data_IF_962919512519
#
_entry.id   IF_962919512519
#
_cell.length_a   1.000
_cell.length_b   1.000
_cell.length_c   1.000
_cell.angle_alpha   90.00
_cell.angle_beta   90.00
_cell.angle_gamma   90.00
#
_symmetry.space_group_name_H-M   'P 1'
#
loop_
_entity.id
_entity.type
_entity.pdbx_description
1 polymer ?
#
# COMPACT_ATOMS: atom_id res chain seq x y z
N UNK A 1 14.21 5.75 -0.92
CA UNK A 1 14.51 4.53 -1.22
C UNK A 1 15.50 3.77 -2.22
N UNK A 2 16.42 3.33 -2.45
CA UNK A 2 17.10 2.65 -2.65
C UNK A 2 17.24 1.40 -3.58
N UNK A 3 17.31 1.26 -4.87
CA UNK A 3 17.04 -0.51 -5.08
C UNK A 3 18.27 -0.95 -5.56
N UNK A 4 19.04 -2.45 -5.12
CA UNK A 4 19.55 -3.08 -4.63
C UNK A 4 19.57 -4.37 -5.33
N UNK A 5 20.78 -4.93 -6.09
CA UNK A 5 21.02 -6.15 -6.78
C UNK A 5 21.86 -7.06 -5.92
N UNK A 6 20.96 -7.88 -5.21
CA UNK A 6 22.39 -8.65 -4.24
C UNK A 6 22.38 -9.83 -5.14
N UNK A 7 23.74 -10.34 -5.55
CA UNK A 7 23.87 -11.67 -5.86
C UNK A 7 24.01 -13.08 -4.70
N UNK A 8 23.94 -14.03 -4.93
CA UNK A 8 23.87 -14.99 -3.94
C UNK A 8 25.27 -15.25 -3.16
N UNK A 9 26.47 -15.05 -4.23
CA UNK A 9 27.51 -15.02 -2.85
C UNK A 9 27.94 -13.89 -2.42
N UNK A 10 27.48 -12.81 -2.26
CA UNK A 10 28.14 -11.89 -1.60
C UNK A 10 26.98 -11.39 -0.53
N UNK A 11 25.93 -12.71 -0.42
CA UNK A 11 25.03 -12.02 0.46
C UNK A 11 24.85 -12.94 1.85
N UNK A 12 24.37 -12.68 3.01
CA UNK A 12 24.02 -13.07 4.42
C UNK A 12 22.94 -12.60 4.78
N UNK A 13 22.63 -13.36 5.81
CA UNK A 13 21.28 -13.02 6.41
C UNK A 13 21.14 -11.68 7.00
N UNK A 14 22.15 -10.99 7.69
CA UNK A 14 22.30 -9.69 7.77
C UNK A 14 22.40 -8.53 6.66
N UNK A 15 22.71 -8.89 5.54
CA UNK A 15 22.53 -7.91 4.39
C UNK A 15 21.33 -8.17 3.64
N UNK A 16 20.74 -9.33 3.90
CA UNK A 16 19.19 -9.52 3.35
C UNK A 16 17.87 -8.71 4.49
N UNK A 17 18.65 -8.77 5.76
CA UNK A 17 17.77 -8.02 6.67
C UNK A 17 16.95 -6.52 6.60
N UNK A 18 15.85 -6.36 6.79
CA UNK A 18 15.10 -5.04 6.52
C UNK A 18 14.96 -4.47 4.87
N UNK A 19 15.34 -5.87 3.85
CA UNK A 19 15.41 -5.49 2.64
C UNK A 19 13.79 -5.43 2.57
N UNK A 20 13.30 -4.78 1.18
CA UNK A 20 11.91 -5.37 0.69
C UNK A 20 11.73 -5.94 -0.64
N UNK A 21 11.26 -6.84 -0.86
CA UNK A 21 11.80 -8.04 -2.24
C UNK A 21 10.88 -7.25 -2.78
N UNK A 22 11.18 -7.43 -4.21
CA UNK A 22 10.51 -6.62 -5.25
C UNK A 22 9.93 -7.95 -6.31
N UNK A 23 9.85 -9.15 -6.16
CA UNK A 23 9.42 -10.35 -6.30
C UNK A 23 9.07 -11.81 -5.20
N UNK A 24 8.34 -12.37 -5.71
CA UNK A 24 8.39 -13.45 -4.49
C UNK A 24 9.32 -14.42 -4.89
N UNK A 25 10.29 -14.85 -3.30
CA UNK A 25 10.97 -15.89 -3.88
C UNK A 25 10.44 -17.35 -3.01
N UNK A 26 10.95 -18.36 -3.72
CA UNK A 26 10.50 -19.59 -3.72
C UNK A 26 11.29 -20.33 -3.64
N UNK A 27 10.89 -21.94 -2.76
CA UNK A 27 12.15 -23.04 -2.39
C UNK A 27 12.10 -23.60 -3.64
N UNK A 28 12.51 -24.46 -3.42
CA UNK A 28 13.22 -25.66 -4.53
C UNK A 28 12.12 -26.19 -5.18
N UNK A 29 11.15 -26.60 -4.11
CA UNK A 29 9.51 -27.09 -4.11
C UNK A 29 8.56 -26.43 -5.22
N UNK A 30 8.76 -24.80 -5.68
CA UNK A 30 8.26 -23.98 -6.25
C UNK A 30 7.14 -23.19 -4.93
N UNK A 31 6.98 -23.21 -3.57
CA UNK A 31 6.72 -22.72 -2.61
C UNK A 31 7.05 -21.36 -2.50
N UNK A 32 6.17 -20.52 -2.13
CA UNK A 32 6.18 -18.63 -1.74
C UNK A 32 7.47 -18.97 -0.56
N UNK A 33 8.52 -18.94 -0.36
CA UNK A 33 9.61 -18.45 1.73
C UNK A 33 8.94 -17.26 1.61
N UNK A 34 8.86 -16.10 0.79
CA UNK A 34 8.74 -15.04 1.07
C UNK A 34 8.13 -14.08 -0.15
N UNK A 35 7.03 -13.29 -0.10
CA UNK A 35 6.31 -12.67 -0.94
C UNK A 35 7.15 -11.36 -1.59
N UNK A 36 6.67 -11.10 -2.74
CA UNK A 36 6.88 -9.67 -3.30
C UNK A 36 6.20 -8.33 -2.36
N UNK A 37 7.44 -7.80 -1.87
CA UNK A 37 6.61 -6.82 -1.42
C UNK A 37 7.11 -7.03 0.64
N UNK A 38 7.10 -8.10 0.89
CA UNK A 38 7.65 -8.55 2.08
C UNK A 38 8.71 -7.92 2.63
N UNK A 39 9.03 -6.81 3.61
CA UNK A 39 10.32 -6.38 4.09
C UNK A 39 10.73 -7.64 5.42
N UNK A 40 12.06 -8.27 5.05
CA UNK A 40 12.64 -9.27 5.64
C UNK A 40 12.81 -8.80 6.97
N UNK A 41 12.28 -9.61 7.70
CA UNK A 41 13.33 -9.87 9.39
C UNK A 41 13.99 -10.97 9.28
N UNK A 42 14.57 -11.16 10.47
CA UNK A 42 15.85 -12.25 10.70
C UNK A 42 15.35 -13.28 9.98
N UNK A 43 14.00 -14.22 10.29
CA UNK A 43 13.64 -15.37 10.08
C UNK A 43 13.76 -15.50 8.63
N UNK A 44 12.97 -14.61 7.62
CA UNK A 44 12.39 -14.23 6.32
C UNK A 44 13.97 -13.94 5.44
N UNK A 45 14.80 -13.55 6.53
CA UNK A 45 16.17 -13.21 5.41
C UNK A 45 16.70 -14.72 5.56
N UNK A 46 16.78 -16.17 7.08
CA UNK A 46 17.67 -16.73 6.89
C UNK A 46 16.36 -17.73 5.70
N UNK A 47 15.66 -17.78 5.76
CA UNK A 47 14.69 -18.50 4.52
C UNK A 47 15.16 -17.97 3.24
N UNK A 48 15.06 -16.78 2.59
CA UNK A 48 15.34 -16.43 1.81
C UNK A 48 16.86 -16.70 1.21
N UNK A 49 17.72 -16.54 2.42
CA UNK A 49 19.17 -16.95 1.71
C UNK A 49 18.85 -18.43 1.65
N UNK A 50 18.17 -19.51 2.40
CA UNK A 50 18.44 -21.10 2.35
C UNK A 50 17.63 -21.10 0.94
N UNK A 51 16.82 -20.50 0.42
CA UNK A 51 16.26 -20.94 -1.31
C UNK A 51 17.32 -20.23 -2.44
N UNK A 52 16.99 -21.39 -3.24
CA UNK A 52 17.22 -21.06 -4.88
C UNK A 52 17.15 -19.34 -5.39
N UNK A 53 18.23 -19.20 -5.79
CA UNK A 53 18.12 -17.74 -6.06
C UNK A 53 19.45 -17.53 -6.96
N UNK A 54 20.07 -17.14 -7.87
CA UNK A 54 21.48 -16.08 -8.31
C UNK A 54 21.44 -14.70 -7.76
N UNK A 55 20.33 -13.95 -8.38
CA UNK A 55 20.42 -12.78 -8.34
C UNK A 55 18.80 -12.09 -7.65
N UNK A 56 19.09 -10.84 -6.37
CA UNK A 56 18.08 -10.85 -5.95
C UNK A 56 17.90 -9.16 -5.75
N UNK A 57 16.93 -8.59 -6.19
CA UNK A 57 16.58 -7.53 -6.56
C UNK A 57 15.47 -6.94 -5.20
N UNK A 58 15.71 -5.98 -4.61
CA UNK A 58 14.86 -5.67 -3.65
C UNK A 58 15.56 -4.02 -3.56
N UNK A 59 14.60 -3.47 -2.46
CA UNK A 59 14.62 -2.22 -1.91
C UNK A 59 15.41 -1.64 -0.34
N UNK A 60 16.62 -0.90 -0.28
CA UNK A 60 16.49 -0.45 0.87
C UNK A 60 15.41 1.11 1.28
N UNK A 61 15.15 0.48 2.32
CA UNK A 61 14.20 1.83 3.12
C UNK A 61 15.39 2.82 3.86
N UNK A 62 15.17 3.96 3.55
CA UNK A 62 15.96 5.20 3.90
C UNK A 62 15.29 5.89 4.70
N UNK A 63 15.61 6.50 5.48
CA UNK A 63 15.13 7.60 6.78
C UNK A 63 14.29 8.39 5.58
N UNK A 64 12.71 8.00 6.29
CA UNK A 64 11.41 9.14 5.68
C UNK A 64 10.76 8.52 4.44
N UNK A 65 11.31 7.03 4.41
CA UNK A 65 10.44 6.46 3.71
C UNK A 65 9.46 5.04 4.47
N UNK A 66 8.34 5.06 3.72
CA UNK A 66 7.30 4.08 4.23
C UNK A 66 6.94 3.15 3.25
N UNK A 67 6.54 1.70 3.69
CA UNK A 67 6.33 0.53 3.19
C UNK A 67 4.99 0.79 2.61
N UNK A 68 4.63 -0.02 1.74
CA UNK A 68 3.40 0.28 0.97
C UNK A 68 1.97 -0.08 2.01
N UNK A 69 2.05 -1.13 2.89
CA UNK A 69 1.32 -1.65 3.70
C UNK A 69 1.22 -0.08 5.01
N UNK A 70 2.18 0.08 5.03
CA UNK A 70 2.34 1.63 6.05
C UNK A 70 1.28 2.59 5.59
N UNK A 71 1.82 3.55 4.43
CA UNK A 71 1.16 4.38 3.32
C UNK A 71 -0.14 4.08 3.17
N UNK A 72 -0.47 2.81 2.88
CA UNK A 72 -2.00 2.88 2.38
C UNK A 72 -2.70 2.81 3.53
N UNK A 73 -2.06 2.33 4.77
CA UNK A 73 -3.03 2.63 5.62
C UNK A 73 -3.36 4.04 5.91
N UNK A 74 -2.31 4.58 5.78
CA UNK A 74 -2.14 5.81 6.20
C UNK A 74 -3.49 6.85 5.35
N UNK A 75 -3.20 6.31 4.00
CA UNK A 75 -4.20 6.80 2.86
C UNK A 75 -5.30 6.50 3.07
N UNK A 76 -5.95 5.53 3.29
CA UNK A 76 -7.18 4.83 3.41
C UNK A 76 -8.12 5.37 4.62
N UNK A 77 -7.09 5.49 5.15
CA UNK A 77 -8.03 6.95 6.71
C UNK A 77 -8.00 8.01 6.27
N UNK A 78 -7.25 8.68 5.47
CA UNK A 78 -7.58 9.59 5.12
C UNK A 78 -8.18 10.29 4.26
N UNK A 79 -8.86 9.17 2.78
CA UNK A 79 -10.09 9.22 2.39
C UNK A 79 -11.11 9.47 2.62
N UNK A 80 -11.66 8.54 4.04
CA UNK A 80 -12.45 7.94 4.79
C UNK A 80 -13.12 9.79 5.19
N UNK A 81 -14.90 9.70 5.30
CA UNK A 81 -15.40 10.29 5.11
C UNK A 81 -16.69 10.01 6.14
N UNK A 82 -17.67 10.92 6.31
CA UNK A 82 -19.03 10.48 7.13
C UNK A 82 -19.22 9.30 6.58
N UNK A 83 -20.14 8.56 7.20
CA UNK A 83 -20.60 7.40 6.46
C UNK A 83 -19.89 6.22 5.88
N UNK A 84 -18.20 6.24 6.18
CA UNK A 84 -17.74 5.69 5.28
C UNK A 84 -16.61 4.82 6.22
N UNK A 85 -15.95 4.08 6.21
CA UNK A 85 -15.25 3.10 7.11
C UNK A 85 -13.78 2.26 6.23
N UNK A 86 -12.90 1.97 7.01
CA UNK A 86 -12.15 1.43 6.07
C UNK A 86 -12.01 -0.22 6.67
N UNK A 87 -12.26 -1.19 5.70
CA UNK A 87 -13.06 -2.29 5.62
C UNK A 87 -11.69 -3.48 5.37
N UNK A 88 -10.81 -3.48 4.92
CA UNK A 88 -10.00 -4.23 5.00
C UNK A 88 -8.94 -3.93 4.29
N UNK A 89 -7.51 -5.13 4.10
CA UNK A 89 -6.53 -4.94 2.90
C UNK A 89 -6.74 -6.02 2.53
N UNK A 90 -6.57 -6.09 0.97
CA UNK A 90 -6.61 -7.21 -0.25
C UNK A 90 -5.50 -7.11 -1.00
N UNK A 91 -4.89 -7.66 -1.66
CA UNK A 91 -4.13 -7.90 -3.19
C UNK A 91 -3.84 -6.22 -3.23
N UNK A 92 -2.81 -5.50 -2.43
CA UNK A 92 -2.14 -4.11 -2.30
C UNK A 92 -3.17 -3.23 -2.27
N UNK A 93 -4.94 -3.41 -2.02
CA UNK A 93 -5.39 -2.27 -1.77
C UNK A 93 -6.36 -2.63 -0.50
N UNK A 94 -6.90 -1.29 -0.53
CA UNK A 94 -7.45 -0.73 0.89
C UNK A 94 -9.09 -0.74 0.71
N UNK A 95 -9.72 -1.68 1.13
CA UNK A 95 -11.01 -1.32 0.91
C UNK A 95 -11.94 -0.49 1.95
N UNK A 96 -13.16 0.89 1.22
CA UNK A 96 -13.66 1.10 2.04
C UNK A 96 -14.78 1.23 1.86
N UNK A 97 -15.60 0.78 2.63
CA UNK A 97 -17.47 0.49 2.75
C UNK A 97 -18.15 1.69 3.50
N UNK A 98 -19.29 1.69 3.14
CA UNK A 98 -20.49 2.09 3.34
C UNK A 98 -20.74 1.88 5.03
N UNK A 99 -21.09 2.60 5.29
CA UNK A 99 -21.38 2.54 7.02
C UNK A 99 -23.14 2.45 7.47
N UNK A 100 -23.39 3.06 6.16
CA UNK A 100 -25.26 3.22 6.09
C UNK A 100 -25.43 3.37 4.54
N UNK A 101 -27.36 3.25 5.10
CA UNK A 101 -27.72 3.55 3.20
C UNK A 101 -27.78 4.72 2.74
N UNK A 102 -27.18 5.22 1.85
CA UNK A 102 -27.56 6.83 1.34
C UNK A 102 -26.71 6.91 0.14
N UNK A 103 -26.10 8.44 -0.28
CA UNK A 103 -25.87 8.74 -1.57
C UNK A 103 -24.63 8.99 -1.14
N UNK A 104 -23.28 8.13 -2.03
CA UNK A 104 -22.13 8.63 -2.17
C UNK A 104 -21.92 9.94 -2.66
N UNK A 105 -21.13 10.64 -1.80
CA UNK A 105 -20.55 11.96 -2.17
C UNK A 105 -19.07 11.68 -2.77
N UNK A 106 -18.63 11.91 -3.81
CA UNK A 106 -17.22 12.41 -3.73
C UNK A 106 -16.62 14.26 -3.67
N UNK A 107 -15.38 14.13 -2.99
CA UNK A 107 -14.94 15.53 -3.59
C UNK A 107 -14.10 15.52 -4.50
N UNK A 108 -14.44 15.52 -5.71
CA UNK A 108 -13.81 15.02 -7.08
C UNK A 108 -12.54 16.10 -7.12
N UNK A 109 -12.39 17.54 -6.87
CA UNK A 109 -11.21 18.34 -7.05
C UNK A 109 -10.25 18.31 -6.22
N UNK A 110 -10.32 17.51 -4.59
CA UNK A 110 -9.27 17.20 -3.90
C UNK A 110 -9.05 15.74 -4.12
N UNK A 111 -9.73 14.69 -4.92
CA UNK A 111 -9.28 13.49 -5.14
C UNK A 111 -8.90 13.51 -6.61
N UNK A 112 -8.76 14.51 -7.68
CA UNK A 112 -8.07 14.53 -8.78
C UNK A 112 -6.54 15.06 -8.33
N UNK A 113 -6.42 16.01 -7.07
CA UNK A 113 -5.26 16.46 -6.77
C UNK A 113 -4.85 15.22 -5.95
N UNK A 114 -5.39 14.54 -5.14
CA UNK A 114 -4.97 13.59 -4.57
C UNK A 114 -4.39 12.18 -5.51
N UNK A 115 -4.96 11.61 -7.17
CA UNK A 115 -4.68 10.97 -8.07
C UNK A 115 -3.45 11.55 -8.61
N UNK A 116 -3.16 12.28 -8.57
CA UNK A 116 -2.21 13.43 -9.41
C UNK A 116 -0.63 13.10 -8.70
N UNK A 117 -0.43 12.47 -7.50
CA UNK A 117 0.62 12.48 -6.58
C UNK A 117 1.19 11.17 -7.06
N UNK A 118 2.51 10.81 -7.78
CA UNK A 118 3.10 9.65 -8.07
C UNK A 118 2.66 8.52 -7.13
N UNK A 119 2.23 7.23 -7.53
CA UNK A 119 2.35 5.92 -6.10
C UNK A 119 1.29 6.24 -5.75
N UNK A 120 0.34 7.22 -6.01
CA UNK A 120 -1.04 7.26 -5.14
C UNK A 120 -2.27 6.94 -6.64
N UNK A 121 -3.26 6.53 -5.76
CA UNK A 121 -4.38 5.49 -6.82
C UNK A 121 -5.42 5.76 -5.49
N UNK A 122 -6.56 6.36 -5.73
CA UNK A 122 -8.23 6.09 -4.76
C UNK A 122 -9.12 6.22 -5.80
N UNK A 123 -9.39 4.90 -6.22
CA UNK A 123 -10.53 4.34 -7.14
C UNK A 123 -12.35 4.77 -6.36
N UNK A 124 -13.48 5.06 -6.64
CA UNK A 124 -14.36 5.51 -5.76
C UNK A 124 -15.43 4.90 -6.99
N UNK A 125 -16.67 4.83 -6.62
CA UNK A 125 -18.01 4.40 -7.20
C UNK A 125 -18.57 5.85 -7.87
N UNK A 126 -19.40 5.88 -8.46
CA UNK A 126 -19.95 7.10 -9.13
C UNK A 126 -20.03 8.19 -7.96
N UNK A 127 -20.30 9.29 -7.70
CA UNK A 127 -20.70 10.51 -7.28
C UNK A 127 -22.15 10.53 -7.18
N UNK A 128 -23.00 10.68 -6.13
CA UNK A 128 -24.66 10.74 -5.95
C UNK A 128 -25.05 8.98 -6.40
N UNK A 129 -24.14 7.90 -6.37
CA UNK A 129 -24.89 7.09 -6.64
C UNK A 129 -25.20 6.34 -5.33
N UNK A 130 -26.46 5.67 -5.46
CA UNK A 130 -27.40 4.99 -3.57
C UNK A 130 -26.32 4.02 -3.58
N UNK A 131 -25.90 3.71 -2.08
CA UNK A 131 -25.09 2.81 -1.29
C UNK A 131 -25.86 2.01 -0.69
N UNK A 132 -26.01 0.98 -0.33
CA UNK A 132 -26.58 0.56 1.18
C UNK A 132 -25.27 0.06 1.94
N UNK A 133 -25.53 -0.52 3.34
CA UNK A 133 -24.54 -0.35 4.38
C UNK A 133 -23.53 -2.06 3.89
N UNK A 134 -21.93 -1.74 4.07
CA UNK A 134 -21.20 -2.33 3.66
C UNK A 134 -21.03 -2.45 2.14
N UNK A 135 -21.53 -1.81 1.44
CA UNK A 135 -21.00 -2.19 -0.08
C UNK A 135 -19.80 -1.13 0.22
N UNK A 136 -19.20 -1.92 -0.82
CA UNK A 136 -17.42 -1.09 -0.98
C UNK A 136 -17.77 0.04 -2.15
N UNK A 137 -17.23 1.36 -1.21
CA UNK A 137 -17.30 2.33 -2.13
C UNK A 137 -16.46 3.25 -2.94
N UNK A 138 -15.07 2.57 -2.37
CA UNK A 138 -13.65 3.17 -2.89
C UNK A 138 -12.79 2.10 -2.62
N UNK A 139 -11.47 2.36 -3.04
CA UNK A 139 -10.30 1.55 -2.39
C UNK A 139 -9.25 2.86 -2.90
N UNK A 140 -8.43 2.36 -1.54
CA UNK A 140 -6.99 3.08 -1.92
C UNK A 140 -5.30 1.99 -2.40
N UNK A 141 -4.86 2.77 -2.73
CA UNK A 141 -4.10 2.09 -3.34
C UNK A 141 -2.55 2.71 -3.35
N UNK A 142 -1.41 2.21 -2.58
CA UNK A 142 0.20 3.02 -2.95
C UNK A 142 0.36 1.95 -3.59
N UNK A 143 0.98 1.95 -4.92
CA UNK A 143 1.50 1.45 -6.15
C UNK A 143 3.03 0.89 -5.70
N UNK A 144 3.81 2.05 -5.29
CA UNK A 144 5.19 1.47 -5.09
C UNK A 144 5.45 0.66 -4.01
N UNK A 145 6.19 -0.61 -3.92
CA UNK A 145 6.47 -1.08 -2.25
C UNK A 145 7.08 -0.01 -1.03
N UNK A 146 7.84 1.02 -1.69
CA UNK A 146 8.41 1.78 -0.86
C UNK A 146 7.84 3.20 -1.38
N UNK A 147 7.45 4.08 -0.47
CA UNK A 147 7.03 5.69 -0.83
C UNK A 147 7.64 6.38 0.31
N UNK A 148 7.81 7.65 0.25
CA UNK A 148 8.57 8.96 0.69
C UNK A 148 7.00 9.73 1.31
N UNK A 149 7.10 9.19 2.32
CA UNK A 149 6.10 9.85 3.66
C UNK A 149 5.83 11.06 3.71
N UNK A 150 6.26 11.97 2.87
CA UNK A 150 6.02 13.42 2.56
C UNK A 150 4.95 12.88 2.08
N UNK A 151 5.17 12.55 0.83
CA UNK A 151 4.11 12.67 -0.33
C UNK A 151 2.63 12.05 0.34
N UNK A 152 2.73 10.62 1.45
CA UNK A 152 1.25 10.48 1.60
C UNK A 152 0.75 11.90 2.78
N UNK A 153 1.71 12.43 3.59
CA UNK A 153 1.52 13.86 4.10
C UNK A 153 0.71 14.34 3.36
N UNK A 154 1.37 14.98 2.32
CA UNK A 154 1.09 15.86 1.67
C UNK A 154 -1.02 15.09 1.07
N UNK A 155 -1.41 14.72 1.22
CA UNK A 155 -2.40 13.37 0.57
C UNK A 155 -3.15 13.27 2.03
N UNK A 156 -2.64 13.39 3.09
CA UNK A 156 -3.63 13.24 4.05
C UNK A 156 -4.13 14.52 4.27
N UNK A 157 -3.10 15.83 4.19
CA UNK A 157 -3.19 17.33 4.66
C UNK A 157 -4.62 17.38 3.50
N UNK A 158 -4.72 17.04 1.93
CA UNK A 158 -5.66 17.01 1.47
C UNK A 158 -6.96 16.99 1.34
N UNK A 159 -6.95 15.91 1.92
CA UNK A 159 -7.97 15.12 2.01
C UNK A 159 -9.01 15.39 3.39
N UNK A 160 -7.85 15.51 4.28
CA UNK A 160 -8.29 16.40 5.81
C UNK A 160 -9.40 17.97 5.71
N UNK A 161 -8.43 18.38 4.72
CA UNK A 161 -8.69 19.84 4.48
C UNK A 161 -10.35 19.67 3.99
N UNK A 162 -11.03 18.99 2.93
CA UNK A 162 -11.98 18.54 2.17
C UNK A 162 -12.59 17.65 3.01
N UNK A 163 -12.14 17.33 4.66
CA UNK A 163 -13.22 16.40 5.52
C UNK A 163 -13.26 14.97 4.90
N UNK A 164 -12.12 14.44 4.43
CA UNK A 164 -12.50 12.90 3.60
C UNK A 164 -12.60 13.25 2.22
N UNK A 165 -12.30 12.31 1.85
CA UNK A 165 -12.44 12.36 -0.13
C UNK A 165 -14.25 11.57 -0.35
N UNK A 166 -14.70 10.45 0.13
CA UNK A 166 -15.82 10.20 0.34
C UNK A 166 -16.71 9.88 1.70
N UNK A 167 -17.61 10.42 1.16
CA UNK A 167 -18.78 9.82 1.94
C UNK A 167 -20.21 9.60 1.53
N UNK A 168 -20.64 9.18 2.82
CA UNK A 168 -22.31 8.69 2.59
C UNK A 168 -23.38 9.44 3.51
N UNK A 169 -24.17 10.20 2.70
CA UNK A 169 -25.30 11.34 3.45
C UNK A 169 -26.78 10.68 3.03
#
# INVERSE_FOLDING_TARGET
MKAVALRREAASAEALAGLVLCYDVRDAGGRIVAAKGARLDAAAAAAVLGAPWEELHALVMEPGDLHEEEAGARLARAVVGEGVEVKGYTGGQWALAATRRGLLTVAREPLTEVNAREGISVFTLFDGQPVEPGEVVARAKVTPLVIAADVVAEVEALARAAGGLVRVR
#
